data_IF_491892730495
#
_entry.id   IF_491892730495
#
_cell.length_a   1.000
_cell.length_b   1.000
_cell.length_c   1.000
_cell.angle_alpha   90.00
_cell.angle_beta   90.00
_cell.angle_gamma   90.00
#
_symmetry.space_group_name_H-M   'P 1'
#
loop_
_entity.id
_entity.type
_entity.pdbx_description
1 polymer ?
#
# COMPACT_ATOMS: atom_id res chain seq x y z
N UNK A 1 11.92 16.14 -6.07
CA UNK A 1 11.30 15.55 -5.42
C UNK A 1 10.80 14.72 -6.62
N UNK A 2 11.54 13.01 -6.68
CA UNK A 2 10.71 12.50 -7.87
C UNK A 2 9.36 11.81 -7.50
N UNK A 3 8.51 11.70 -8.75
CA UNK A 3 7.51 11.84 -8.95
C UNK A 3 6.70 10.30 -8.28
N UNK A 4 6.34 10.10 -7.37
CA UNK A 4 5.98 8.30 -7.01
C UNK A 4 4.88 7.68 -8.20
N UNK A 5 5.48 6.70 -8.76
CA UNK A 5 4.94 6.11 -9.97
C UNK A 5 3.59 4.69 -9.16
N UNK A 6 2.40 5.48 -9.35
CA UNK A 6 1.55 4.57 -8.60
C UNK A 6 0.87 3.46 -9.50
N UNK A 7 0.74 2.68 -8.60
CA UNK A 7 0.41 0.65 -9.12
C UNK A 7 -0.70 0.23 -8.09
N UNK A 8 -1.64 -0.64 -8.48
CA UNK A 8 -2.41 -1.38 -7.82
C UNK A 8 -1.55 -2.98 -7.30
N UNK A 9 -1.31 -3.13 -6.66
CA UNK A 9 -0.99 -4.53 -6.36
C UNK A 9 -1.82 -5.19 -5.03
N UNK A 10 -1.55 -6.40 -5.25
CA UNK A 10 -1.60 -7.49 -4.00
C UNK A 10 -0.18 -7.78 -3.46
N UNK A 11 0.00 -7.26 -1.85
CA UNK A 11 1.47 -6.98 -1.68
C UNK A 11 0.96 -8.21 0.02
N UNK A 12 2.30 -8.88 -0.13
CA UNK A 12 2.22 -9.99 1.06
C UNK A 12 3.60 -9.55 1.36
N UNK A 13 3.94 -8.93 2.52
CA UNK A 13 4.88 -8.76 3.68
C UNK A 13 5.20 -10.11 4.56
N UNK A 14 6.77 -10.32 5.17
CA UNK A 14 7.25 -11.57 5.96
C UNK A 14 6.40 -10.91 7.51
N UNK A 15 6.63 -9.63 7.81
CA UNK A 15 5.41 -9.30 9.34
C UNK A 15 4.81 -8.85 8.59
N UNK A 16 3.46 -8.71 9.80
CA UNK A 16 2.42 -7.39 9.75
C UNK A 16 2.71 -6.06 10.29
N UNK A 17 2.92 -5.53 9.19
CA UNK A 17 3.44 -4.11 9.58
C UNK A 17 2.73 -2.55 8.61
N UNK A 18 1.86 -2.94 8.23
CA UNK A 18 0.14 -2.35 7.24
C UNK A 18 -0.81 -2.34 8.18
N UNK A 19 -0.66 -1.28 9.14
CA UNK A 19 -2.19 -0.97 9.74
C UNK A 19 -3.40 -0.88 8.63
N UNK A 20 -4.58 -2.09 9.72
CA UNK A 20 -5.23 -1.93 8.74
C UNK A 20 -6.94 -0.88 8.84
N UNK A 21 -7.36 -0.13 7.35
CA UNK A 21 -7.69 0.99 7.41
C UNK A 21 -9.25 0.83 8.34
N UNK A 22 -9.70 -0.32 8.84
CA UNK A 22 -11.08 -0.76 8.90
C UNK A 22 -11.08 -0.43 10.78
N UNK A 23 -9.61 -1.44 11.12
CA UNK A 23 -9.11 -1.36 11.92
C UNK A 23 -7.56 -1.16 12.80
N UNK A 24 -7.08 -0.06 13.09
CA UNK A 24 -6.08 0.47 12.73
C UNK A 24 -4.95 0.13 14.00
N UNK A 25 -5.98 -0.88 15.13
CA UNK A 25 -5.18 -1.69 16.28
C UNK A 25 -4.74 -2.74 15.76
N UNK A 26 -5.06 -3.74 14.54
CA UNK A 26 -5.00 -4.83 13.58
C UNK A 26 -3.54 -4.43 12.71
N UNK A 27 -2.40 -4.94 12.48
CA UNK A 27 -1.53 -4.94 11.87
C UNK A 27 -1.62 -6.17 10.72
N UNK A 28 -1.93 -6.12 9.30
CA UNK A 28 -1.77 -6.90 8.44
C UNK A 28 -0.32 -7.23 7.63
N UNK A 29 -0.41 -8.19 7.50
CA UNK A 29 0.80 -8.79 6.16
C UNK A 29 0.46 -8.98 4.85
N UNK A 30 -0.92 -9.08 4.41
CA UNK A 30 -0.97 -9.22 3.10
C UNK A 30 -2.23 -7.87 3.14
N UNK A 31 -2.44 -7.22 1.87
CA UNK A 31 -2.64 -6.25 1.71
C UNK A 31 -3.38 -6.37 0.03
N UNK A 32 -4.82 -6.35 -0.03
CA UNK A 32 -5.19 -6.90 -1.18
C UNK A 32 -5.31 -5.44 -1.80
N UNK A 33 -5.48 -5.24 -2.94
CA UNK A 33 -5.86 -4.29 -3.88
C UNK A 33 -5.41 -2.54 -3.63
N UNK A 34 -4.16 -2.60 -2.71
CA UNK A 34 -3.15 -1.70 -2.56
C UNK A 34 -2.74 -0.39 -3.51
N UNK A 35 -2.84 0.55 -3.09
CA UNK A 35 -2.39 1.57 -4.30
C UNK A 35 -0.07 1.27 -3.78
N UNK A 36 0.42 1.16 -4.66
CA UNK A 36 1.73 1.22 -4.40
C UNK A 36 3.18 2.13 -5.25
N UNK A 37 3.90 2.02 -4.62
CA UNK A 37 4.79 3.09 -5.60
C UNK A 37 6.28 2.53 -4.65
N UNK A 38 7.19 2.00 -5.61
CA UNK A 38 8.46 1.71 -5.42
C UNK A 38 9.54 3.39 -5.58
N UNK A 39 10.30 3.69 -4.37
CA UNK A 39 11.46 4.63 -4.10
C UNK A 39 12.34 4.26 -3.87
N UNK A 40 13.47 3.95 -4.76
CA UNK A 40 15.19 3.32 -4.12
C UNK A 40 14.37 1.82 -3.55
N UNK A 41 15.04 1.88 -1.80
CA UNK A 41 15.07 0.63 -1.46
C UNK A 41 13.54 0.74 -0.91
N UNK A 42 12.73 1.01 -0.98
CA UNK A 42 11.46 1.26 -0.22
C UNK A 42 9.69 1.43 -0.99
N UNK A 43 9.34 0.30 -0.73
CA UNK A 43 7.98 0.48 -0.62
C UNK A 43 7.05 1.03 0.06
N UNK A 44 6.03 1.79 -1.04
CA UNK A 44 5.09 3.08 -0.59
C UNK A 44 3.71 2.04 -0.80
N UNK A 45 2.92 2.11 0.65
CA UNK A 45 2.08 1.28 0.63
C UNK A 45 0.58 2.03 1.13
N UNK A 46 -0.20 2.18 0.39
CA UNK A 46 -2.03 2.55 0.94
C UNK A 46 -2.80 1.45 0.61
N UNK A 47 -3.33 1.55 1.71
CA UNK A 47 -3.80 0.01 1.78
C UNK A 47 -5.38 0.48 1.78
N UNK A 48 -5.97 1.71 1.33
CA UNK A 48 -7.27 2.28 0.78
C UNK A 48 -7.59 2.31 -0.59
N UNK A 49 -7.03 1.82 -1.32
CA UNK A 49 -7.32 2.09 -2.55
C UNK A 49 -8.98 0.93 -2.65
N UNK A 50 -9.43 1.56 -3.66
CA UNK A 50 -11.01 0.82 -3.36
C UNK A 50 -11.84 1.61 -2.88
N UNK A 51 -11.80 2.40 -2.04
CA UNK A 51 -12.28 3.32 -0.87
C UNK A 51 -12.47 4.94 -1.24
N UNK A 52 -13.43 5.32 -1.12
CA UNK A 52 -13.82 6.59 -1.70
C UNK A 52 -12.70 7.34 -0.43
N UNK A 53 -12.35 8.63 -0.85
CA UNK A 53 -11.87 9.31 0.28
C UNK A 53 -13.35 9.89 1.29
N UNK A 54 -13.14 9.88 2.48
CA UNK A 54 -14.44 10.41 3.30
C UNK A 54 -14.34 11.93 2.67
N UNK A 55 -15.69 12.38 2.78
CA UNK A 55 -15.96 13.89 2.65
C UNK A 55 -14.79 14.87 3.96
N UNK A 56 -13.82 15.57 3.41
CA UNK A 56 -12.93 16.39 3.93
C UNK A 56 -11.45 15.82 4.08
N UNK A 57 -11.04 14.24 3.59
CA UNK A 57 -10.32 13.72 3.46
C UNK A 57 -9.05 14.16 2.77
N UNK A 58 -8.16 15.41 3.52
CA UNK A 58 -7.26 15.71 2.54
C UNK A 58 -5.59 15.11 2.58
N UNK A 59 -5.69 14.25 3.67
CA UNK A 59 -4.22 13.25 3.17
C UNK A 59 -4.68 12.05 3.55
N UNK A 60 -3.37 11.24 2.92
CA UNK A 60 -3.51 9.79 3.17
C UNK A 60 -2.97 8.83 3.64
N UNK A 61 -3.09 7.78 4.62
CA UNK A 61 -1.79 7.48 5.15
C UNK A 61 -1.13 6.30 4.50
N UNK A 62 0.03 6.70 4.03
CA UNK A 62 0.91 5.42 3.27
C UNK A 62 1.98 5.10 4.33
N UNK A 63 1.79 3.58 4.64
CA UNK A 63 3.30 2.73 5.26
C UNK A 63 4.19 2.11 4.48
N UNK A 64 5.23 3.12 4.57
CA UNK A 64 6.38 2.85 3.98
C UNK A 64 7.63 1.70 4.58
N UNK A 65 7.54 1.09 3.85
CA UNK A 65 8.29 -0.33 4.37
C UNK A 65 9.85 -0.11 3.64
N UNK A 66 10.39 -0.96 3.51
CA UNK A 66 12.04 -1.59 3.20
C UNK A 66 11.30 -2.80 2.17
N UNK A 67 11.83 -2.28 1.24
CA UNK A 67 12.21 -3.87 0.19
C UNK A 67 11.58 -5.36 0.63
N UNK A 68 13.44 -4.98 1.72
CA UNK A 68 13.33 -6.40 2.33
C UNK A 68 12.43 -7.10 3.15
N UNK A 69 11.71 -5.99 3.18
CA UNK A 69 10.21 -6.78 4.48
C UNK A 69 9.01 -7.24 3.05
N UNK A 70 9.56 -6.92 2.07
CA UNK A 70 8.31 -7.45 0.63
C UNK A 70 8.39 -9.29 1.04
N UNK A 71 7.97 -9.73 0.64
CA UNK A 71 7.78 -11.40 0.36
C UNK A 71 7.36 -11.40 -1.07
N UNK A 72 6.34 -11.06 -1.51
CA UNK A 72 5.49 -10.65 -2.62
C UNK A 72 4.58 -9.80 -3.14
N UNK A 73 4.62 -9.47 -4.47
CA UNK A 73 4.20 -7.95 -4.85
C UNK A 73 3.32 -8.39 -6.28
N UNK A 74 1.78 -8.84 -6.42
CA UNK A 74 1.60 -9.29 -7.48
C UNK A 74 0.81 -7.32 -7.94
N UNK A 75 1.67 -7.36 -9.21
CA UNK A 75 0.66 -6.04 -10.22
C UNK A 75 -0.62 -6.62 -10.76
N UNK A 76 -1.65 -5.65 -10.33
CA UNK A 76 -3.16 -5.62 -11.27
C UNK A 76 -2.87 -4.70 -12.11
N UNK A 77 -2.31 -5.15 -13.50
CA UNK A 77 -3.11 -4.20 -14.27
C UNK A 77 -4.52 -4.18 -15.05
N UNK A 78 -5.27 -3.85 -14.19
CA UNK A 78 -6.80 -2.60 -14.93
C UNK A 78 -6.72 -2.98 -16.65
N UNK A 79 -6.08 -3.78 -17.28
CA UNK A 79 -6.35 -3.74 -18.45
C UNK A 79 -7.54 -2.41 -19.15
N UNK A 80 -7.42 -1.34 -20.23
CA UNK A 80 -8.53 -0.63 -20.64
C UNK A 80 -9.67 -1.43 -20.91
#
# INVERSE_FOLDING_TARGET
>A
MDELHWYTADVVLYDKLVPDPTSPSNLMSNVQQARVAIQGAFLHIDPQRGKEAYPGQGTWKVTVVAASAVKTIEYTTMEP
#
